data_IF_380882077910
#
_entry.id   IF_380882077910
#
_cell.length_a   1.000
_cell.length_b   1.000
_cell.length_c   1.000
_cell.angle_alpha   90.00
_cell.angle_beta   90.00
_cell.angle_gamma   90.00
#
_symmetry.space_group_name_H-M   'P 1'
#
loop_
_entity.id
_entity.type
_entity.pdbx_description
1 polymer ?
#
# COMPACT_ATOMS: atom_id res chain seq x y z
N UNK A 1 -14.45 -9.28 4.08
CA UNK A 1 -12.87 -9.70 4.16
C UNK A 1 -11.95 -8.35 4.35
N UNK A 2 -10.53 -8.69 4.54
CA UNK A 2 -9.99 -7.42 4.16
C UNK A 2 -8.81 -7.40 3.17
N UNK A 3 -8.48 -6.52 2.59
CA UNK A 3 -7.13 -6.40 2.03
C UNK A 3 -6.29 -5.59 2.29
N UNK A 4 -5.05 -5.51 2.60
CA UNK A 4 -4.41 -4.49 3.11
C UNK A 4 -3.27 -3.93 2.09
N UNK A 5 -3.51 -2.75 2.19
CA UNK A 5 -2.33 -2.29 0.77
C UNK A 5 -0.97 -1.63 1.46
N UNK A 6 0.04 -2.06 1.38
CA UNK A 6 1.00 -2.41 1.27
C UNK A 6 2.25 -1.24 0.33
N UNK A 7 3.09 -0.73 0.89
CA UNK A 7 4.13 0.26 -0.03
C UNK A 7 4.98 -0.85 -0.15
N UNK A 8 5.33 -0.92 -1.76
CA UNK A 8 6.57 -1.88 -2.25
C UNK A 8 8.04 -1.09 -2.00
N UNK A 9 8.31 -0.36 -1.48
CA UNK A 9 9.43 0.39 -1.01
C UNK A 9 10.04 0.33 0.77
N UNK A 10 9.04 0.72 1.03
CA UNK A 10 9.32 1.30 2.59
C UNK A 10 8.66 -0.35 3.29
N UNK A 11 7.80 -1.03 2.91
CA UNK A 11 7.08 -2.23 3.70
C UNK A 11 6.03 -1.73 4.37
N UNK A 12 5.72 -0.19 4.01
CA UNK A 12 4.73 0.43 5.76
C UNK A 12 3.23 0.01 5.16
N UNK A 13 2.29 0.01 5.88
CA UNK A 13 1.46 -0.08 5.70
C UNK A 13 0.54 0.70 5.50
N UNK A 14 -0.14 0.98 3.96
CA UNK A 14 -0.53 2.46 3.71
C UNK A 14 -1.89 2.60 3.72
N UNK A 15 -3.24 1.53 3.77
CA UNK A 15 -4.96 1.56 4.01
C UNK A 15 -5.24 0.39 4.76
N UNK A 16 -6.38 0.26 5.06
CA UNK A 16 -7.26 -1.41 5.17
C UNK A 16 -8.33 -1.17 4.32
N UNK A 17 -8.54 -1.70 3.45
CA UNK A 17 -9.97 -1.97 2.58
C UNK A 17 -10.97 -3.08 2.51
N UNK A 18 -12.25 -2.99 3.01
CA UNK A 18 -13.05 -3.75 3.12
C UNK A 18 -13.19 -4.54 1.56
N UNK A 19 -12.82 -5.85 1.51
CA UNK A 19 -13.18 -6.88 0.43
C UNK A 19 -13.74 -7.86 0.43
N UNK A 20 -13.85 -8.40 -0.25
CA UNK A 20 -14.50 -10.03 -0.38
C UNK A 20 -13.65 -10.69 -0.47
N UNK A 21 -12.46 -10.81 -0.14
CA UNK A 21 -11.06 -11.83 -0.56
C UNK A 21 -10.41 -11.00 0.54
N UNK A 22 -9.82 -12.26 1.51
CA UNK A 22 -8.25 -11.73 2.03
C UNK A 22 -6.96 -11.44 1.37
N UNK A 23 -6.61 -10.12 1.38
CA UNK A 23 -5.12 -10.56 0.54
C UNK A 23 -4.02 -9.31 1.08
N UNK A 24 -3.15 -9.10 0.53
CA UNK A 24 -2.27 -8.13 0.35
C UNK A 24 -2.19 -7.62 -0.47
N UNK A 25 -2.04 -6.08 -1.07
CA UNK A 25 -2.13 -5.84 -2.23
C UNK A 25 -0.78 -4.75 -2.12
N UNK A 26 -0.27 -4.36 -3.40
CA UNK A 26 1.49 -3.42 -3.19
C UNK A 26 0.97 -2.57 -3.73
N UNK A 27 1.56 -1.11 -3.60
CA UNK A 27 1.22 0.31 -3.94
C UNK A 27 2.54 1.05 -3.52
N UNK A 28 2.45 2.47 -3.81
CA UNK A 28 3.71 3.26 -3.52
C UNK A 28 2.94 4.31 -2.26
N UNK A 29 3.43 4.38 -1.56
CA UNK A 29 2.85 5.53 -0.16
C UNK A 29 3.43 6.57 -0.93
N UNK A 30 2.62 7.82 -0.35
CA UNK A 30 3.13 9.12 -0.54
C UNK A 30 4.22 9.66 -0.25
N UNK A 31 4.97 9.45 0.55
CA UNK A 31 6.51 9.55 1.02
C UNK A 31 7.53 8.54 0.16
N UNK A 32 7.05 7.63 -0.31
CA UNK A 32 8.12 7.11 -1.51
C UNK A 32 8.11 7.78 -3.10
N UNK A 33 6.18 7.86 -3.06
CA UNK A 33 5.86 8.99 -4.78
C UNK A 33 6.75 10.28 -4.56
N UNK A 34 6.77 10.91 -3.28
CA UNK A 34 7.32 12.28 -3.70
C UNK A 34 8.93 12.18 -3.43
N UNK A 35 9.74 10.77 -3.42
CA UNK A 35 11.31 10.74 -3.58
C UNK A 35 11.10 10.54 -5.03
N UNK A 36 10.19 10.02 -6.13
CA UNK A 36 10.86 9.86 -7.36
C UNK A 36 10.65 11.32 -8.67
N UNK A 37 10.18 12.59 -7.95
CA UNK A 37 10.03 13.66 -8.44
C UNK A 37 11.07 14.84 -8.56
N UNK A 38 12.25 14.67 -8.02
CA UNK A 38 13.23 15.01 -8.40
C UNK A 38 14.46 15.02 -8.84
#
# INVERSE_FOLDING_TARGET
MVEIIVCQHCEEVIDYVQSHKVGTLYGTCPDCDEEESE
#
